data_IF_206206456323
#
_entry.id   IF_206206456323
#
_cell.length_a   1.000
_cell.length_b   1.000
_cell.length_c   1.000
_cell.angle_alpha   90.00
_cell.angle_beta   90.00
_cell.angle_gamma   90.00
#
_symmetry.space_group_name_H-M   'P 1'
#
loop_
_entity.id
_entity.type
_entity.pdbx_description
1 polymer ?
#
# COMPACT_ATOMS: atom_id res chain seq x y z
N UNK A 1 44.19 -0.54 -23.88
CA UNK A 1 45.15 -1.03 -23.13
C UNK A 1 45.78 -0.12 -21.93
N UNK A 2 45.06 -0.93 -20.81
CA UNK A 2 45.17 0.13 -19.78
C UNK A 2 46.52 -0.55 -18.79
N UNK A 3 47.24 0.35 -18.98
CA UNK A 3 48.85 0.03 -18.58
C UNK A 3 48.55 -0.65 -16.57
N UNK A 4 48.74 -1.92 -16.60
CA UNK A 4 48.90 -1.64 -14.94
C UNK A 4 49.93 -1.05 -13.94
N UNK A 5 49.83 -0.62 -13.02
CA UNK A 5 50.32 0.59 -12.45
C UNK A 5 51.16 -0.17 -11.44
N UNK A 6 52.58 -0.21 -11.63
CA UNK A 6 53.56 -0.56 -11.09
C UNK A 6 54.73 -0.07 -10.52
N UNK A 7 53.76 0.46 -9.30
CA UNK A 7 54.12 1.05 -8.17
C UNK A 7 54.12 0.23 -7.07
N UNK A 8 55.55 0.09 -6.81
CA UNK A 8 55.60 -1.31 -5.23
C UNK A 8 54.89 -0.47 -4.31
N UNK A 9 53.67 -0.81 -3.64
CA UNK A 9 53.43 -0.58 -2.10
C UNK A 9 52.15 -0.55 -2.24
N UNK A 10 51.31 -0.59 -3.47
CA UNK A 10 49.64 -0.86 -2.66
C UNK A 10 48.92 -2.27 -3.09
N UNK A 11 49.47 -2.90 -2.50
CA UNK A 11 48.63 -4.22 -3.01
C UNK A 11 46.97 -3.76 -3.44
N UNK A 12 46.15 -3.81 -4.77
CA UNK A 12 44.86 -3.65 -5.00
C UNK A 12 44.26 -4.20 -3.67
N UNK A 13 42.97 -3.84 -3.11
CA UNK A 13 42.13 -4.12 -2.54
C UNK A 13 41.58 -5.92 -3.23
N UNK A 14 41.08 -6.80 -2.50
CA UNK A 14 40.41 -7.47 -3.25
C UNK A 14 39.13 -7.32 -4.26
N UNK A 15 38.66 -6.09 -3.64
CA UNK A 15 37.26 -5.84 -4.10
C UNK A 15 37.95 -4.81 -5.52
N UNK A 16 39.05 -4.31 -5.43
CA UNK A 16 39.33 -3.78 -6.46
C UNK A 16 40.02 -4.68 -7.62
N UNK A 17 40.72 -5.88 -7.24
CA UNK A 17 40.85 -6.57 -7.91
C UNK A 17 40.14 -7.11 -8.93
N UNK A 18 38.97 -7.96 -8.37
CA UNK A 18 37.76 -8.43 -9.00
C UNK A 18 37.34 -7.34 -9.88
N UNK A 19 37.09 -5.86 -9.30
CA UNK A 19 36.94 -4.78 -10.87
C UNK A 19 37.91 -4.51 -11.60
N UNK A 20 38.79 -4.94 -11.70
CA UNK A 20 39.54 -4.92 -12.76
C UNK A 20 39.71 -6.36 -13.46
N UNK A 21 39.64 -7.51 -12.80
CA UNK A 21 39.45 -8.97 -13.34
C UNK A 21 38.32 -8.81 -14.07
N UNK A 22 36.85 -8.14 -13.47
CA UNK A 22 35.35 -7.55 -14.35
C UNK A 22 34.99 -7.00 -15.33
N UNK A 23 36.32 -5.68 -15.52
CA UNK A 23 36.51 -4.68 -16.31
C UNK A 23 37.46 -4.87 -17.69
N UNK A 24 38.36 -5.93 -17.38
CA UNK A 24 39.23 -6.51 -18.68
C UNK A 24 38.45 -6.78 -19.92
N UNK A 25 38.74 -5.29 -20.52
CA UNK A 25 37.98 -5.54 -21.86
C UNK A 25 38.13 -7.23 -22.81
N UNK A 26 39.75 -7.59 -22.53
CA UNK A 26 40.17 -8.62 -23.08
C UNK A 26 39.46 -10.26 -23.03
N UNK A 27 39.18 -9.97 -21.33
CA UNK A 27 38.36 -11.11 -20.83
C UNK A 27 37.27 -11.38 -21.91
N UNK A 28 36.97 -12.26 -22.62
CA UNK A 28 36.11 -13.03 -22.94
C UNK A 28 35.03 -13.72 -22.00
N UNK A 29 34.50 -13.74 -21.24
CA UNK A 29 33.29 -14.47 -20.48
C UNK A 29 32.56 -14.78 -21.13
N UNK A 30 32.47 -16.48 -20.87
CA UNK A 30 31.11 -16.95 -22.03
C UNK A 30 29.73 -16.51 -21.10
N UNK A 31 28.72 -16.32 -21.67
CA UNK A 31 27.58 -15.35 -21.22
C UNK A 31 26.97 -16.17 -20.11
N UNK A 32 26.79 -16.24 -18.92
CA UNK A 32 26.15 -16.98 -17.71
C UNK A 32 24.99 -17.89 -18.54
N UNK A 33 25.49 -19.17 -18.10
CA UNK A 33 24.44 -20.40 -19.22
C UNK A 33 23.52 -20.29 -18.77
N UNK A 34 22.76 -19.50 -17.91
CA UNK A 34 21.71 -18.84 -17.02
C UNK A 34 20.84 -18.17 -17.15
N UNK A 35 22.12 -17.41 -18.25
CA UNK A 35 21.22 -15.49 -17.93
C UNK A 35 20.00 -15.41 -18.49
N UNK A 36 19.63 -16.13 -20.10
CA UNK A 36 18.72 -15.79 -20.41
C UNK A 36 17.19 -16.80 -19.83
N UNK A 37 17.81 -18.05 -19.03
CA UNK A 37 16.90 -18.87 -18.28
C UNK A 37 16.57 -17.70 -17.19
N UNK A 38 17.10 -16.77 -16.58
CA UNK A 38 16.98 -15.72 -15.44
C UNK A 38 15.73 -14.42 -15.73
N UNK A 39 16.11 -14.16 -17.39
CA UNK A 39 15.62 -12.93 -17.43
C UNK A 39 14.12 -13.40 -17.63
N UNK A 40 13.92 -14.74 -19.15
CA UNK A 40 12.62 -15.39 -18.74
C UNK A 40 11.73 -15.56 -17.77
N UNK A 41 12.12 -15.99 -16.74
CA UNK A 41 11.33 -16.44 -15.57
C UNK A 41 11.30 -15.25 -14.93
N UNK A 42 11.61 -13.80 -14.68
CA UNK A 42 11.49 -12.66 -14.34
C UNK A 42 10.32 -12.03 -15.11
N UNK A 43 10.52 -12.20 -16.27
CA UNK A 43 9.65 -12.20 -17.08
C UNK A 43 8.08 -12.11 -17.06
N UNK A 44 7.80 -13.59 -17.01
CA UNK A 44 6.92 -14.96 -16.57
C UNK A 44 6.30 -14.38 -15.07
N UNK A 45 7.11 -13.96 -14.07
CA UNK A 45 7.01 -13.65 -12.82
C UNK A 45 5.86 -12.78 -12.82
N UNK A 46 6.82 -11.08 -13.48
CA UNK A 46 6.01 -9.96 -14.16
C UNK A 46 4.56 -9.86 -14.35
N UNK A 47 4.60 -10.65 -15.18
CA UNK A 47 3.65 -10.95 -16.21
C UNK A 47 2.22 -11.63 -14.94
N UNK A 48 2.60 -12.91 -14.17
CA UNK A 48 2.03 -13.35 -13.26
C UNK A 48 1.21 -12.72 -12.13
N UNK A 49 2.23 -11.31 -11.93
CA UNK A 49 2.16 -10.49 -11.01
C UNK A 49 1.19 -9.41 -11.60
N UNK A 50 1.40 -8.90 -12.67
CA UNK A 50 0.24 -8.02 -13.26
C UNK A 50 -1.06 -8.50 -13.89
N UNK A 51 -1.07 -9.93 -14.45
CA UNK A 51 -2.55 -10.24 -13.76
C UNK A 51 -2.87 -11.14 -12.50
N UNK A 52 -2.34 -11.14 -11.66
CA UNK A 52 -3.22 -11.22 -9.79
C UNK A 52 -3.67 -9.89 -9.81
N UNK A 53 -3.01 -8.35 -10.12
CA UNK A 53 -3.69 -7.45 -10.07
C UNK A 53 -4.53 -6.54 -10.80
N UNK A 54 -4.72 -7.31 -11.91
CA UNK A 54 -5.89 -7.31 -13.01
C UNK A 54 -6.96 -7.95 -12.66
N UNK A 55 -6.58 -8.78 -11.93
CA UNK A 55 -7.49 -9.63 -11.56
C UNK A 55 -8.17 -9.52 -10.47
N UNK A 56 -7.46 -8.99 -9.30
CA UNK A 56 -7.82 -8.03 -7.64
C UNK A 56 -8.94 -6.94 -8.54
N UNK A 57 -8.46 -6.55 -9.35
CA UNK A 57 -9.11 -4.64 -9.60
C UNK A 57 -10.65 -5.23 -10.47
N UNK A 58 -10.34 -6.21 -11.06
CA UNK A 58 -11.67 -6.52 -12.09
C UNK A 58 -12.76 -7.23 -10.97
N UNK A 59 -12.47 -8.00 -10.21
CA UNK A 59 -13.26 -8.59 -9.06
C UNK A 59 -14.08 -7.54 -8.29
N UNK A 60 -12.94 -6.15 -7.59
CA UNK A 60 -13.48 -5.07 -6.91
C UNK A 60 -14.44 -4.20 -7.83
N UNK A 61 -13.82 -4.14 -9.00
CA UNK A 61 -14.72 -3.18 -10.18
C UNK A 61 -15.78 -4.25 -10.55
N UNK A 62 -15.87 -5.65 -10.17
CA UNK A 62 -17.19 -6.19 -10.80
C UNK A 62 -18.04 -6.33 -9.44
N UNK A 63 -17.25 -5.97 -8.63
CA UNK A 63 -18.14 -6.31 -7.02
C UNK A 63 -19.05 -4.78 -6.56
N UNK A 64 -18.34 -3.43 -6.88
CA UNK A 64 -19.12 -2.61 -7.40
C UNK A 64 -20.45 -2.33 -7.83
N UNK A 65 -20.01 -3.13 -9.22
CA UNK A 65 -21.02 -3.03 -10.43
C UNK A 65 -22.14 -4.02 -10.13
N UNK A 66 -21.80 -4.93 -9.53
CA UNK A 66 -22.87 -5.76 -8.85
C UNK A 66 -23.91 -5.28 -7.98
N UNK A 67 -22.81 -4.77 -7.23
CA UNK A 67 -23.89 -4.02 -5.99
C UNK A 67 -24.56 -3.38 -6.19
N UNK A 68 -24.16 -2.07 -7.14
CA UNK A 68 -24.52 -1.04 -7.63
C UNK A 68 -26.01 -1.14 -8.66
N UNK A 69 -26.27 -2.44 -9.15
CA UNK A 69 -26.87 -3.17 -10.15
C UNK A 69 -27.62 -4.04 -9.57
N UNK A 70 -27.64 -4.72 -8.04
CA UNK A 70 -28.51 -4.80 -6.55
C UNK A 70 -29.55 -3.63 -6.98
N UNK A 71 -28.50 -2.56 -5.99
CA UNK A 71 -29.43 -1.41 -5.30
C UNK A 71 -30.14 -0.90 -6.69
N UNK A 72 -30.31 -0.36 -7.95
CA UNK A 72 -31.16 -0.59 -9.12
C UNK A 72 -32.03 -1.14 -8.76
N UNK A 73 -31.93 -2.44 -9.00
CA UNK A 73 -32.45 -3.54 -9.11
C UNK A 73 -33.81 -3.43 -8.17
N UNK A 74 -33.33 -3.52 -6.89
CA UNK A 74 -34.05 -3.89 -5.96
C UNK A 74 -34.98 -2.19 -5.53
N UNK A 75 -34.64 -1.15 -6.14
CA UNK A 75 -35.12 0.08 -5.77
C UNK A 75 -36.63 0.25 -5.92
N UNK A 76 -37.65 0.21 -5.09
CA UNK A 76 -38.89 0.46 -6.27
C UNK A 76 -39.00 2.09 -6.56
N UNK A 77 -39.27 1.97 -7.99
CA UNK A 77 -39.72 3.62 -8.46
C UNK A 77 -41.14 3.98 -8.44
N UNK A 78 -40.76 4.96 -8.03
CA UNK A 78 -42.37 5.74 -7.96
C UNK A 78 -42.96 5.94 -8.68
N UNK A 79 -44.22 5.76 -9.21
CA UNK A 79 -45.26 6.09 -10.14
C UNK A 79 -45.17 6.80 -11.04
N UNK A 80 -44.09 8.02 -10.74
CA UNK A 80 -43.88 9.51 -11.59
C UNK A 80 -42.23 9.59 -11.92
N UNK A 81 -41.50 7.97 -11.59
CA UNK A 81 -40.43 7.80 -12.73
C UNK A 81 -39.06 8.29 -11.69
N UNK A 82 -39.59 8.71 -10.53
CA UNK A 82 -38.47 8.56 -9.57
C UNK A 82 -37.74 7.89 -8.71
N UNK A 83 -36.40 7.42 -8.63
CA UNK A 83 -35.89 6.41 -7.98
C UNK A 83 -36.54 7.35 -6.58
N UNK A 84 -36.81 6.20 -5.92
CA UNK A 84 -37.02 6.37 -4.12
C UNK A 84 -36.29 5.27 -3.82
N UNK A 85 -34.90 5.59 -3.63
CA UNK A 85 -34.35 5.07 -2.54
C UNK A 85 -34.48 5.44 -1.13
N UNK A 86 -34.77 4.08 -0.14
CA UNK A 86 -34.88 4.65 1.30
C UNK A 86 -33.13 4.67 1.34
N UNK A 87 -32.86 5.67 2.75
CA UNK A 87 -32.35 6.19 3.27
C UNK A 87 -31.10 5.18 3.63
N UNK A 88 -31.29 3.93 4.56
CA UNK A 88 -30.76 2.89 5.08
C UNK A 88 -29.98 1.99 3.52
N UNK A 89 -30.26 1.99 2.15
CA UNK A 89 -29.91 1.45 1.07
C UNK A 89 -28.17 2.04 0.82
N UNK A 90 -28.69 3.63 0.80
CA UNK A 90 -27.32 4.65 0.28
C UNK A 90 -26.62 4.23 1.86
N UNK A 91 -27.19 4.31 3.09
CA UNK A 91 -26.25 3.77 4.38
C UNK A 91 -25.02 2.49 3.89
N UNK A 92 -26.43 1.35 3.73
CA UNK A 92 -25.61 -0.14 3.61
C UNK A 92 -24.64 0.15 2.87
N UNK A 93 -24.78 0.85 1.37
CA UNK A 93 -23.96 0.42 0.46
C UNK A 93 -22.75 1.25 0.88
N UNK A 94 -22.67 2.38 1.67
CA UNK A 94 -21.73 3.14 1.82
C UNK A 94 -20.87 2.39 2.65
N UNK A 95 -21.35 1.84 3.73
CA UNK A 95 -20.54 1.03 4.98
C UNK A 95 -19.68 -0.28 4.30
N UNK A 96 -20.53 -0.76 3.01
CA UNK A 96 -19.83 -1.94 3.02
C UNK A 96 -18.67 -1.65 1.65
N UNK A 97 -18.82 -0.10 1.48
CA UNK A 97 -17.57 0.58 0.50
C UNK A 97 -16.52 0.82 0.91
N UNK A 98 -16.80 2.03 2.36
CA UNK A 98 -16.07 1.66 3.37
C UNK A 98 -15.52 0.62 3.97
N UNK A 99 -15.68 -0.58 4.32
CA UNK A 99 -15.51 -2.29 4.65
C UNK A 99 -13.93 -2.32 3.86
N UNK A 100 -14.74 -2.51 2.64
CA UNK A 100 -13.90 -2.85 1.08
C UNK A 100 -12.36 -2.01 0.86
N UNK A 101 -12.89 -0.53 1.29
CA UNK A 101 -11.90 0.39 1.16
C UNK A 101 -10.77 -0.02 2.11
N UNK A 102 -11.28 -0.33 3.63
CA UNK A 102 -10.10 -0.62 4.85
C UNK A 102 -9.79 -1.62 4.08
N UNK A 103 -10.15 -2.74 4.17
CA UNK A 103 -9.60 -4.04 3.30
C UNK A 103 -8.99 -4.52 2.60
N UNK A 104 -9.12 -3.30 0.99
CA UNK A 104 -8.41 -3.13 0.05
C UNK A 104 -6.69 -2.33 0.61
N UNK A 105 -7.18 -1.42 1.36
CA UNK A 105 -5.98 -0.78 1.18
C UNK A 105 -4.96 -1.22 2.35
N UNK A 106 -5.07 -2.12 3.36
CA UNK A 106 -4.15 -3.16 4.19
C UNK A 106 -2.62 -3.18 3.58
N UNK A 107 -3.21 -4.07 2.33
CA UNK A 107 -1.84 -4.98 1.72
C UNK A 107 -0.85 -3.76 0.83
N UNK A 108 -1.70 -2.36 0.64
CA UNK A 108 -1.32 -1.66 -0.14
C UNK A 108 -0.21 -0.99 0.91
N UNK A 109 -0.40 -0.29 1.98
CA UNK A 109 0.44 0.28 2.97
C UNK A 109 1.50 -0.62 3.46
N UNK A 110 1.25 -1.66 3.41
CA UNK A 110 2.29 -3.05 3.83
C UNK A 110 3.46 -3.05 3.13
N UNK A 111 2.78 -3.24 2.19
CA UNK A 111 4.31 -3.21 0.70
C UNK A 111 4.74 -2.13 0.92
N UNK A 112 4.53 -0.64 0.74
CA UNK A 112 5.58 0.62 1.51
C UNK A 112 5.89 0.41 2.49
N UNK A 113 5.19 0.23 3.72
CA UNK A 113 5.86 0.03 5.10
C UNK A 113 7.21 -1.12 4.93
N UNK A 114 7.33 -2.30 4.33
CA UNK A 114 8.10 -2.95 4.00
C UNK A 114 9.26 -2.40 3.39
N UNK A 115 8.96 -1.80 2.67
CA UNK A 115 10.48 -1.16 1.82
C UNK A 115 11.36 -0.14 3.17
N UNK A 116 10.36 1.03 3.72
CA UNK A 116 11.07 1.81 4.18
C UNK A 116 11.17 1.01 6.02
N UNK A 117 10.70 -0.12 6.21
CA UNK A 117 11.23 -0.60 7.53
C UNK A 117 12.37 -1.18 7.11
N UNK A 118 12.74 -2.20 6.13
CA UNK A 118 14.00 -2.78 5.71
C UNK A 118 15.02 -1.85 5.63
N UNK A 119 14.94 -0.49 5.34
CA UNK A 119 15.84 1.18 5.22
C UNK A 119 16.13 1.49 6.16
N UNK A 120 15.36 1.60 7.61
CA UNK A 120 15.21 1.79 8.62
C UNK A 120 15.67 1.07 9.74
N UNK A 121 15.71 -0.25 9.72
CA UNK A 121 15.92 -1.45 10.74
C UNK A 121 17.01 -2.71 10.17
N UNK A 122 17.78 -2.14 8.96
CA UNK A 122 18.52 -2.79 8.31
C UNK A 122 18.94 -3.98 9.33
N UNK A 123 19.60 -3.27 10.38
CA UNK A 123 20.82 -3.63 11.75
C UNK A 123 19.85 -4.61 12.52
N UNK A 124 18.51 -4.68 12.80
CA UNK A 124 17.96 -5.39 13.37
C UNK A 124 16.63 -5.41 12.95
N UNK A 125 16.19 -6.61 11.73
CA UNK A 125 15.11 -6.74 11.35
C UNK A 125 13.99 -7.54 12.18
N UNK A 126 14.17 -7.84 12.66
CA UNK A 126 13.06 -8.61 14.05
C UNK A 126 12.25 -7.35 14.19
N UNK A 127 12.89 -6.25 14.59
CA UNK A 127 12.32 -4.78 15.22
C UNK A 127 11.12 -4.32 14.32
N UNK A 128 12.15 -4.34 12.74
CA UNK A 128 10.99 -3.62 11.57
C UNK A 128 9.58 -4.67 11.15
N UNK A 129 10.05 -6.18 11.67
CA UNK A 129 8.62 -7.06 11.74
C UNK A 129 7.46 -6.63 12.07
N UNK A 130 8.39 -6.65 13.30
CA UNK A 130 7.40 -6.51 14.80
C UNK A 130 6.45 -5.02 14.03
N UNK A 131 7.41 -3.91 14.12
CA UNK A 131 6.35 -2.52 13.94
C UNK A 131 5.54 -3.05 12.76
N UNK A 132 5.93 -3.61 11.52
CA UNK A 132 4.96 -3.84 10.52
C UNK A 132 3.68 -4.35 10.86
N UNK A 133 3.85 -5.36 11.74
CA UNK A 133 2.66 -5.91 12.45
C UNK A 133 1.71 -4.97 13.02
N UNK A 134 2.24 -4.51 13.67
CA UNK A 134 1.96 -3.26 15.11
C UNK A 134 0.97 -2.18 14.26
N UNK A 135 1.60 -1.43 13.18
CA UNK A 135 0.97 -0.62 12.23
C UNK A 135 -0.11 -1.18 11.79
N UNK A 136 0.16 -2.02 10.81
CA UNK A 136 -1.09 -3.13 10.83
C UNK A 136 -2.97 -2.78 11.66
N UNK A 137 -2.52 -3.50 12.56
CA UNK A 137 -3.33 -3.36 13.75
C UNK A 137 -4.08 -2.30 13.99
N UNK A 138 -3.15 -0.80 14.42
CA UNK A 138 -3.30 0.15 14.52
C UNK A 138 -4.32 1.10 13.52
N UNK A 139 -3.73 0.46 12.12
CA UNK A 139 -4.51 0.87 11.05
C UNK A 139 -6.00 0.68 11.33
N UNK A 140 -5.98 -0.67 11.13
CA UNK A 140 -7.49 -1.54 11.25
C UNK A 140 -8.31 -0.74 12.59
N UNK A 141 -7.87 -0.52 13.35
CA UNK A 141 -8.54 -0.38 15.14
C UNK A 141 -9.25 0.95 14.44
N UNK A 142 -7.96 1.95 13.79
CA UNK A 142 -8.65 3.62 13.42
C UNK A 142 -9.99 3.27 12.21
N UNK A 143 -9.69 2.56 11.35
CA UNK A 143 -10.66 2.30 10.33
C UNK A 143 -12.20 1.94 10.69
N UNK A 144 -11.87 1.13 11.68
CA UNK A 144 -12.68 -0.12 12.04
C UNK A 144 -14.09 1.24 13.34
N UNK A 145 -13.00 1.78 14.51
CA UNK A 145 -13.73 3.11 14.71
C UNK A 145 -14.18 4.21 13.89
N UNK A 146 -13.65 4.78 13.13
CA UNK A 146 -13.95 5.79 12.01
C UNK A 146 -15.31 5.10 11.32
N UNK A 147 -16.04 4.14 11.22
CA UNK A 147 -16.74 3.60 10.49
C UNK A 147 -17.88 3.30 11.50
N UNK A 148 -17.64 3.03 12.54
CA UNK A 148 -18.48 2.65 13.92
C UNK A 148 -18.73 4.16 14.82
N UNK A 149 -18.12 5.15 14.67
CA UNK A 149 -18.63 6.23 14.61
C UNK A 149 -19.38 6.94 13.75
N UNK A 150 -18.98 6.96 12.73
CA UNK A 150 -20.03 7.58 11.14
C UNK A 150 -21.22 6.69 10.74
N UNK A 151 -21.49 5.52 11.43
CA UNK A 151 -22.32 4.51 10.96
C UNK A 151 -23.79 5.51 11.23
N UNK A 152 -25.28 5.04 10.63
CA UNK A 152 -26.36 5.90 11.26
C UNK A 152 -27.27 4.90 11.09
N UNK A 153 -28.18 4.38 12.47
CA UNK A 153 -28.68 3.31 12.48
C UNK A 153 -30.38 3.81 12.04
N UNK A 154 -30.49 5.03 12.06
CA UNK A 154 -31.58 5.93 11.97
C UNK A 154 -31.48 6.96 11.17
N UNK A 155 -32.41 7.70 10.45
CA UNK A 155 -32.58 8.64 9.53
C UNK A 155 -31.70 9.86 10.34
N UNK A 156 -31.47 10.93 10.33
CA UNK A 156 -30.90 11.60 10.89
C UNK A 156 -31.64 13.10 10.92
N UNK A 157 -31.97 13.57 11.24
CA UNK A 157 -32.98 15.33 11.48
C UNK A 157 -33.20 15.50 10.47
N UNK A 158 -32.52 15.70 9.82
CA UNK A 158 -31.94 16.54 7.94
C UNK A 158 -32.66 15.69 6.49
N UNK A 159 -33.01 14.54 7.18
CA UNK A 159 -33.06 13.61 6.15
C UNK A 159 -34.62 13.12 6.40
N UNK A 160 -35.14 12.26 5.20
CA UNK A 160 -36.15 12.10 5.02
C UNK A 160 -36.04 10.23 4.94
N UNK A 161 -37.19 9.67 5.33
CA UNK A 161 -37.14 8.12 4.61
C UNK A 161 -36.67 8.17 3.46
N UNK A 162 -36.67 8.32 2.27
CA UNK A 162 -35.94 8.84 1.17
C UNK A 162 -34.58 9.60 1.31
N UNK A 163 -33.52 8.81 0.49
CA UNK A 163 -32.62 9.68 -0.27
C UNK A 163 -32.30 10.86 -0.48
N UNK A 164 -32.19 11.93 0.14
CA UNK A 164 -32.07 13.31 0.14
C UNK A 164 -30.50 13.69 -0.19
N UNK A 165 -30.28 14.89 -1.17
CA UNK A 165 -28.56 15.00 -2.24
C UNK A 165 -28.18 15.39 -0.47
N UNK A 166 -28.75 16.14 0.48
CA UNK A 166 -28.11 16.36 1.68
C UNK A 166 -26.82 14.90 2.50
N UNK A 167 -27.81 14.22 2.54
CA UNK A 167 -27.74 12.44 2.58
C UNK A 167 -26.15 12.05 1.92
N UNK A 168 -26.65 12.39 0.33
CA UNK A 168 -25.38 12.07 -0.93
C UNK A 168 -23.88 12.62 -0.08
N UNK A 169 -24.29 14.11 0.32
CA UNK A 169 -22.92 14.72 0.18
C UNK A 169 -22.59 14.56 1.49
N UNK A 170 -23.36 13.92 2.91
CA UNK A 170 -22.80 13.69 4.15
C UNK A 170 -21.84 11.84 3.83
N UNK A 171 -22.90 11.12 3.09
CA UNK A 171 -21.54 9.67 2.75
C UNK A 171 -20.52 10.12 1.46
N UNK A 172 -20.72 11.23 1.16
CA UNK A 172 -19.50 11.71 -0.07
C UNK A 172 -18.06 11.99 0.92
N UNK A 173 -18.69 13.23 2.21
CA UNK A 173 -17.54 13.48 3.23
C UNK A 173 -17.21 12.25 4.36
N UNK A 174 -17.91 10.99 4.09
CA UNK A 174 -17.50 9.72 4.92
C UNK A 174 -16.34 9.41 4.42
N UNK A 175 -16.64 9.06 2.85
CA UNK A 175 -15.53 8.62 2.24
C UNK A 175 -14.38 9.49 1.61
N UNK A 176 -14.53 11.08 2.26
CA UNK A 176 -13.59 11.59 1.93
C UNK A 176 -12.86 11.80 3.33
N UNK A 177 -13.18 11.68 4.42
CA UNK A 177 -12.70 11.76 5.48
C UNK A 177 -11.87 10.27 6.05
N UNK A 178 -12.26 9.15 5.72
CA UNK A 178 -11.47 8.24 6.07
C UNK A 178 -10.09 8.29 4.94
N UNK A 179 -10.22 8.68 3.60
CA UNK A 179 -9.41 8.91 2.69
C UNK A 179 -8.09 10.05 3.03
N UNK A 180 -9.06 10.98 3.83
CA UNK A 180 -8.34 11.85 4.79
C UNK A 180 -7.00 11.32 5.52
N UNK A 181 -7.66 10.74 6.63
CA UNK A 181 -6.83 10.19 7.48
C UNK A 181 -6.14 9.22 7.52
N UNK A 182 -5.96 8.71 6.35
CA UNK A 182 -5.28 7.89 5.39
C UNK A 182 -4.33 8.80 4.86
N UNK A 183 -3.91 9.50 4.39
CA UNK A 183 -3.03 10.40 4.15
C UNK A 183 -2.44 10.91 4.98
N UNK A 184 -2.94 11.15 6.22
CA UNK A 184 -2.53 12.00 6.89
C UNK A 184 -1.75 11.00 7.77
N UNK A 185 -2.40 10.10 8.16
CA UNK A 185 -1.51 8.67 9.07
C UNK A 185 -0.32 8.39 8.09
N UNK A 186 -0.51 8.23 6.68
CA UNK A 186 0.72 7.77 5.84
C UNK A 186 1.76 8.76 5.71
N UNK A 187 1.03 10.39 5.60
CA UNK A 187 2.54 11.36 5.57
C UNK A 187 3.13 11.58 6.92
N UNK A 188 2.61 11.02 7.91
CA UNK A 188 3.39 11.28 8.99
C UNK A 188 4.20 10.22 9.47
N UNK A 189 4.11 8.91 9.35
CA UNK A 189 4.68 7.65 9.17
C UNK A 189 5.73 7.65 8.19
N UNK A 190 5.83 8.40 7.05
CA UNK A 190 6.99 8.89 6.25
C UNK A 190 8.27 9.95 6.80
N UNK A 191 7.36 10.87 7.67
CA UNK A 191 8.33 11.52 8.44
C UNK A 191 8.60 11.05 9.48
N UNK A 192 8.10 10.26 10.31
CA UNK A 192 9.03 10.02 11.76
C UNK A 192 9.47 8.67 11.89
N UNK A 193 9.57 7.98 10.58
CA UNK A 193 10.59 6.85 10.64
C UNK A 193 12.43 7.07 10.39
N UNK A 194 12.18 8.80 9.27
CA UNK A 194 13.80 9.11 9.16
C UNK A 194 14.19 9.56 10.32
N UNK A 195 13.03 10.12 11.78
CA UNK A 195 13.73 10.62 12.72
C UNK A 195 13.79 9.66 13.84
N UNK A 196 13.30 8.65 14.18
CA UNK A 196 13.42 7.32 14.91
C UNK A 196 14.98 6.50 13.95
N UNK A 197 14.89 6.80 13.08
CA UNK A 197 16.42 6.11 12.18
C UNK A 197 16.88 7.13 12.85
N UNK A 198 17.61 8.19 12.67
CA UNK A 198 18.48 9.22 13.69
C UNK A 198 18.82 8.92 14.62
N UNK A 199 17.57 9.02 16.23
CA UNK A 199 17.64 9.02 17.07
C UNK A 199 18.07 7.61 17.67
N UNK A 200 17.97 6.32 16.84
CA UNK A 200 18.29 5.31 17.20
C UNK A 200 19.90 5.10 16.95
N UNK A 201 20.06 5.84 16.15
CA UNK A 201 21.49 5.62 15.33
C UNK A 201 22.00 6.40 16.18
N UNK A 202 22.25 7.64 16.80
CA UNK A 202 22.60 8.73 17.68
C UNK A 202 22.79 8.10 19.22
N UNK A 203 21.42 6.96 19.84
CA UNK A 203 21.62 6.33 21.15
C UNK A 203 22.98 5.42 21.14
N UNK A 204 23.16 4.88 20.00
CA UNK A 204 24.06 3.73 19.80
C UNK A 204 25.46 4.66 19.67
N UNK A 205 25.61 5.58 19.45
CA UNK A 205 27.13 6.38 19.64
C UNK A 205 27.46 6.68 21.12
N UNK A 206 26.43 6.86 21.88
CA UNK A 206 26.26 7.23 23.06
C UNK A 206 26.44 6.30 24.10
N UNK A 207 26.15 5.31 23.57
CA UNK A 207 25.94 4.24 24.62
C UNK A 207 27.40 3.25 24.40
N UNK A 208 28.33 3.05 23.58
CA UNK A 208 29.28 2.70 23.28
C UNK A 208 30.53 2.93 22.91
N UNK A 209 32.04 2.54 22.48
CA UNK A 209 31.95 1.27 23.09
C UNK A 209 32.22 0.24 24.71
#
# INVERSE_FOLDING_TARGET
MTQRPSTPGDEPTEVERRLYDALDPAATRPPAPDLFDRVLGSIADDRARRRRITRALVILAGGIVLLAAIILLFTPRAPNGHLTLDWWILEVFTDVLLIGLALWLGPFIKRFGRAYAADVFHDNPQTGKSYLVLTDIVYYLIFTAYILFTVSFEPRESWGLGVLPAQVAFEAGRIGGILLIIGVLHGLNIVLMPILGRLFSLNRRISGP
#
